data_IF_582743101281
#
_entry.id   IF_582743101281
#
_cell.length_a   1.000
_cell.length_b   1.000
_cell.length_c   1.000
_cell.angle_alpha   90.00
_cell.angle_beta   90.00
_cell.angle_gamma   90.00
#
_symmetry.space_group_name_H-M   'P 1'
#
loop_
_entity.id
_entity.type
_entity.pdbx_description
1 polymer ?
#
# COMPACT_ATOMS: atom_id res chain seq x y z
N UNK A 1 19.94 4.05 -4.71
CA UNK A 1 18.19 3.27 -4.38
C UNK A 1 18.39 2.13 -3.41
N UNK A 2 19.42 1.75 -3.24
CA UNK A 2 19.09 0.67 -2.14
C UNK A 2 19.25 0.99 -0.62
N UNK A 3 20.10 2.23 -0.38
CA UNK A 3 19.70 3.36 1.50
C UNK A 3 18.36 3.48 1.36
N UNK A 4 17.56 4.11 0.67
CA UNK A 4 16.14 4.01 0.59
C UNK A 4 15.72 2.51 0.74
N UNK A 5 15.53 1.41 0.29
CA UNK A 5 14.89 0.09 0.16
C UNK A 5 15.24 -0.43 1.57
N UNK A 6 16.48 -0.57 1.99
CA UNK A 6 16.94 -0.38 3.65
C UNK A 6 16.07 -0.20 4.39
N UNK A 7 16.45 1.21 3.94
CA UNK A 7 15.33 2.19 5.59
C UNK A 7 14.17 1.84 5.52
N UNK A 8 13.34 1.25 4.22
CA UNK A 8 11.64 1.12 4.33
C UNK A 8 11.83 -0.37 4.87
N UNK A 9 13.02 -1.18 4.89
CA UNK A 9 12.70 -2.47 5.42
C UNK A 9 12.73 -2.60 6.67
N UNK A 10 13.86 -1.38 7.09
CA UNK A 10 14.15 -1.18 8.93
C UNK A 10 12.51 -0.39 9.55
N UNK A 11 11.78 0.18 8.45
CA UNK A 11 10.80 0.64 9.05
C UNK A 11 9.70 -0.43 9.30
N UNK A 12 9.61 -1.38 8.01
CA UNK A 12 8.71 -2.64 8.15
C UNK A 12 8.85 -3.42 9.59
N UNK A 13 10.24 -4.00 9.35
CA UNK A 13 10.39 -4.79 10.70
C UNK A 13 10.04 -4.12 12.10
N UNK A 14 10.08 -2.59 12.27
CA UNK A 14 10.20 -2.17 13.64
C UNK A 14 8.43 -2.40 13.73
N UNK A 15 7.81 -2.07 12.90
CA UNK A 15 6.32 -2.36 12.42
C UNK A 15 6.03 -3.60 12.69
N UNK A 16 6.23 -4.53 12.09
CA UNK A 16 6.14 -5.56 12.37
C UNK A 16 6.16 -6.27 13.76
N UNK A 17 7.46 -6.43 14.50
CA UNK A 17 8.12 -6.53 15.91
C UNK A 17 6.43 -5.58 16.65
N UNK A 18 6.30 -4.65 16.02
CA UNK A 18 5.30 -3.69 17.18
C UNK A 18 3.73 -4.55 16.73
N UNK A 19 3.41 -5.02 15.78
CA UNK A 19 2.23 -5.76 15.57
C UNK A 19 2.11 -7.46 16.30
N UNK A 20 3.26 -7.92 15.99
CA UNK A 20 3.72 -9.19 16.80
C UNK A 20 3.56 -8.65 18.44
N UNK A 21 3.74 -7.79 18.97
CA UNK A 21 3.75 -7.76 20.52
C UNK A 21 2.20 -7.59 20.66
N UNK A 22 1.33 -7.13 20.36
CA UNK A 22 0.23 -6.60 20.11
C UNK A 22 -0.59 -7.99 19.85
N UNK A 23 -0.11 -8.60 19.13
CA UNK A 23 -1.09 -9.34 18.29
C UNK A 23 -1.63 -10.65 19.59
N UNK A 24 -2.42 -11.05 19.33
CA UNK A 24 -3.73 -11.72 20.46
C UNK A 24 -3.08 -13.18 21.13
N UNK A 25 -2.39 -14.08 19.25
CA UNK A 25 -1.63 -14.81 19.43
C UNK A 25 -0.35 -14.92 19.50
N UNK A 26 0.13 -15.19 21.02
CA UNK A 26 2.16 -14.50 20.79
C UNK A 26 2.57 -15.95 20.73
N UNK A 27 1.92 -17.83 20.24
CA UNK A 27 2.80 -18.57 20.29
C UNK A 27 3.13 -19.14 19.09
N UNK A 28 2.29 -18.45 18.17
CA UNK A 28 3.09 -18.60 16.06
C UNK A 28 1.83 -17.13 16.20
N UNK A 29 2.13 -15.77 15.49
CA UNK A 29 1.17 -15.27 14.82
C UNK A 29 0.82 -15.83 13.56
N UNK A 30 0.04 -15.86 12.98
CA UNK A 30 -0.43 -16.13 11.26
C UNK A 30 -0.74 -14.84 10.88
N UNK A 31 0.59 -14.71 9.84
CA UNK A 31 0.72 -13.30 9.27
C UNK A 31 -0.22 -13.57 7.43
N UNK A 32 -0.86 -12.60 6.95
CA UNK A 32 -1.05 -12.32 5.87
C UNK A 32 -0.43 -11.38 5.05
N UNK A 33 0.26 -10.93 4.13
CA UNK A 33 0.79 -10.32 3.84
C UNK A 33 0.12 -9.64 2.31
N UNK A 34 -0.61 -8.73 2.08
CA UNK A 34 -1.71 -8.60 0.98
C UNK A 34 -1.13 -7.59 -0.24
N UNK A 35 0.51 -7.66 -0.50
CA UNK A 35 0.83 -6.60 -0.89
C UNK A 35 2.22 -6.96 -1.70
N UNK A 36 2.57 -8.73 -1.62
CA UNK A 36 3.52 -9.57 -1.44
C UNK A 36 4.25 -9.46 -2.72
N UNK A 37 3.41 -8.90 -4.09
CA UNK A 37 3.38 -9.46 -5.53
C UNK A 37 2.52 -9.42 -5.87
N UNK A 38 2.35 -10.28 -7.16
CA UNK A 38 1.12 -10.02 -8.25
C UNK A 38 -0.36 -10.34 -7.30
N UNK A 39 -0.82 -10.42 -6.46
CA UNK A 39 -2.10 -10.45 -5.62
C UNK A 39 -2.71 -11.65 -6.01
N UNK A 40 -2.36 -12.75 -6.34
CA UNK A 40 -2.99 -14.01 -7.07
C UNK A 40 -3.50 -14.64 -5.81
N UNK A 41 -3.00 -14.91 -4.44
CA UNK A 41 -2.93 -15.60 -3.64
C UNK A 41 -4.02 -15.15 -2.35
N UNK A 42 -4.58 -13.53 -2.36
CA UNK A 42 -6.01 -13.71 -1.56
C UNK A 42 -6.69 -13.89 -1.13
N UNK A 43 -7.08 -14.82 -2.77
CA UNK A 43 -8.61 -15.75 -2.98
C UNK A 43 -8.91 -17.00 -2.59
N UNK A 44 -7.41 -17.64 -2.54
CA UNK A 44 -6.42 -18.93 -1.84
C UNK A 44 -6.78 -19.30 -0.43
N UNK A 45 -6.74 -18.38 0.10
CA UNK A 45 -6.97 -18.06 1.81
C UNK A 45 -8.52 -17.79 2.15
N UNK A 46 -9.25 -17.14 1.58
CA UNK A 46 -10.47 -16.45 1.45
C UNK A 46 -11.33 -17.86 2.51
N UNK A 47 -11.65 -18.33 3.78
CA UNK A 47 -12.18 -19.46 4.15
C UNK A 47 -12.05 -20.49 5.08
N UNK A 48 -10.65 -20.48 5.55
CA UNK A 48 -10.12 -21.61 5.90
C UNK A 48 -9.15 -21.51 7.57
N UNK A 49 -8.72 -20.33 7.40
CA UNK A 49 -7.94 -19.79 8.47
C UNK A 49 -8.40 -18.33 8.97
N UNK A 50 -8.21 -17.72 10.16
CA UNK A 50 -8.14 -16.29 10.71
C UNK A 50 -6.78 -16.14 11.14
N UNK A 51 -6.47 -14.79 10.68
CA UNK A 51 -4.93 -14.04 10.40
C UNK A 51 -4.90 -13.16 12.25
N UNK A 52 -3.50 -13.73 12.60
CA UNK A 52 -3.41 -12.84 13.62
C UNK A 52 -3.18 -11.48 13.42
N UNK A 53 -2.12 -11.36 12.28
CA UNK A 53 -1.37 -10.06 11.57
C UNK A 53 -2.05 -9.76 9.87
N UNK A 54 -2.58 -8.68 9.61
CA UNK A 54 -2.44 -8.72 8.38
C UNK A 54 -2.00 -7.23 8.05
N UNK A 55 -0.75 -7.36 6.54
CA UNK A 55 0.21 -6.77 6.01
C UNK A 55 -0.87 -5.78 4.47
N UNK A 56 -0.47 -4.50 4.63
CA UNK A 56 -0.38 -4.14 3.18
C UNK A 56 0.89 -2.98 3.08
N UNK A 57 1.93 -3.04 2.55
CA UNK A 57 2.87 -2.22 2.71
C UNK A 57 3.09 -1.97 1.06
N UNK A 58 3.20 -0.12 0.98
CA UNK A 58 3.00 0.76 -0.25
C UNK A 58 2.11 0.10 -1.73
N UNK A 59 1.11 -0.79 -1.18
CA UNK A 59 -0.27 -0.26 -2.23
C UNK A 59 -1.30 -0.29 -1.30
N UNK A 60 -1.92 0.55 -0.18
CA UNK A 60 -3.28 0.21 0.33
C UNK A 60 -3.48 1.72 -0.53
N UNK A 61 -2.80 2.46 -0.62
CA UNK A 61 -3.11 3.77 -1.90
C UNK A 61 -3.33 3.44 -3.17
N UNK A 62 -3.82 2.27 -3.95
CA UNK A 62 -3.93 1.99 -4.83
C UNK A 62 -5.72 1.40 -4.64
N UNK A 63 -6.17 1.20 -3.70
CA UNK A 63 -7.45 0.76 -3.07
C UNK A 63 -8.05 1.92 -2.87
N UNK A 64 -7.49 3.30 -2.33
CA UNK A 64 -8.52 4.22 -1.99
C UNK A 64 -8.63 5.10 -3.31
N UNK A 65 -8.53 4.78 -4.28
CA UNK A 65 -9.43 5.58 -5.45
C UNK A 65 -10.96 5.59 -5.46
N UNK A 66 -11.51 4.35 -5.08
CA UNK A 66 -12.66 3.99 -4.97
C UNK A 66 -13.28 3.84 -3.25
N UNK A 67 -14.22 4.37 -3.17
CA UNK A 67 -14.75 3.88 -1.88
C UNK A 67 -15.33 3.05 -1.44
N UNK A 68 -16.56 2.65 -2.52
CA UNK A 68 -16.93 1.32 -2.34
C UNK A 68 -15.97 0.10 -2.27
N UNK A 69 -14.83 0.17 -3.38
CA UNK A 69 -13.95 -1.05 -3.55
C UNK A 69 -12.73 -0.72 -2.25
N UNK A 70 -12.76 0.22 -1.74
CA UNK A 70 -11.83 0.50 0.15
C UNK A 70 -12.26 -0.27 0.72
N UNK A 71 -13.81 0.10 0.83
CA UNK A 71 -15.07 -0.45 1.60
C UNK A 71 -14.86 -2.02 1.79
N UNK A 72 -15.16 -2.29 0.64
CA UNK A 72 -14.56 -4.24 0.62
C UNK A 72 -13.55 -4.51 0.73
N UNK A 73 -12.36 -3.74 0.44
CA UNK A 73 -11.43 -4.72 1.16
C UNK A 73 -11.18 -4.37 2.49
N UNK A 74 -12.02 -3.62 2.92
CA UNK A 74 -11.38 -3.39 4.81
C UNK A 74 -12.67 -4.79 5.32
N UNK A 75 -13.67 -4.55 4.48
CA UNK A 75 -14.67 -5.65 5.03
C UNK A 75 -13.88 -7.59 4.81
N UNK A 76 -12.58 -7.49 3.96
CA UNK A 76 -11.89 -8.69 3.46
C UNK A 76 -10.93 -8.45 4.53
N UNK A 77 -10.42 -8.09 5.21
CA UNK A 77 -9.51 -7.54 6.14
C UNK A 77 -9.95 -8.12 7.23
N UNK A 78 -11.15 -7.41 7.70
CA UNK A 78 -11.59 -7.65 8.74
C UNK A 78 -12.43 -8.64 8.90
N UNK A 79 -12.61 -9.37 7.63
CA UNK A 79 -13.31 -10.65 7.85
C UNK A 79 -12.58 -11.76 7.86
N UNK A 80 -11.07 -11.55 7.56
CA UNK A 80 -9.88 -12.62 7.51
C UNK A 80 -9.11 -12.37 8.78
N UNK A 81 -9.22 -11.64 10.13
CA UNK A 81 -8.58 -10.90 10.70
C UNK A 81 -9.32 -11.78 12.28
N UNK A 82 -8.69 -12.60 12.76
CA UNK A 82 -9.38 -13.23 14.71
C UNK A 82 -9.69 -12.11 15.51
N UNK A 83 -10.55 -11.84 16.24
CA UNK A 83 -10.52 -10.74 17.03
C UNK A 83 -9.69 -10.65 18.02
N UNK A 84 -8.64 -9.02 18.02
CA UNK A 84 -7.79 -8.66 18.41
C UNK A 84 -6.69 -8.51 17.60
N UNK A 85 -7.19 -9.08 16.10
CA UNK A 85 -5.69 -9.24 15.24
C UNK A 85 -5.38 -7.98 14.53
N UNK A 86 -4.36 -7.77 14.19
CA UNK A 86 -3.63 -6.50 13.91
C UNK A 86 -3.90 -6.24 12.22
N UNK A 87 -4.45 -5.21 11.93
CA UNK A 87 -3.97 -4.49 10.49
C UNK A 87 -3.24 -3.99 10.49
N UNK A 88 -1.52 -4.40 9.81
CA UNK A 88 -0.44 -2.78 9.65
C UNK A 88 -0.29 -2.59 7.91
N UNK A 89 0.22 -1.50 7.83
CA UNK A 89 0.42 -1.10 6.67
C UNK A 89 1.39 0.22 6.65
N UNK A 90 1.97 0.53 5.24
CA UNK A 90 2.91 1.64 5.60
C UNK A 90 2.49 2.28 4.00
N UNK A 91 1.72 3.55 4.39
CA UNK A 91 1.86 4.56 3.35
C UNK A 91 2.30 5.54 3.20
N UNK A 92 2.32 6.39 1.98
CA UNK A 92 2.65 8.04 1.67
C UNK A 92 1.56 8.89 2.42
N UNK A 93 1.94 9.84 3.50
CA UNK A 93 1.65 10.71 4.36
C UNK A 93 0.78 11.77 3.22
N UNK A 94 -0.41 11.85 2.75
CA UNK A 94 -1.01 12.58 2.36
C UNK A 94 -1.02 13.92 2.67
N UNK A 95 -0.56 14.74 3.50
CA UNK A 95 -0.35 15.48 3.65
C UNK A 95 0.89 16.69 3.62
N UNK A 96 1.94 15.66 3.63
CA UNK A 96 3.39 15.99 3.27
C UNK A 96 3.39 15.93 1.46
N UNK A 97 2.62 15.13 0.98
CA UNK A 97 2.14 15.05 -0.65
C UNK A 97 1.70 16.18 -1.38
N UNK A 98 0.48 16.89 -0.76
CA UNK A 98 0.02 17.96 -0.79
C UNK A 98 0.63 19.60 -0.54
N UNK A 99 1.74 19.09 0.89
CA UNK A 99 2.46 20.36 0.51
C UNK A 99 3.49 20.78 0.08
N UNK A 100 4.56 19.21 -0.91
CA UNK A 100 5.32 19.17 -1.62
C UNK A 100 4.77 19.73 -2.68
N UNK A 101 3.59 19.03 -3.55
CA UNK A 101 3.29 19.74 -4.92
C UNK A 101 2.62 20.98 -4.72
N UNK A 102 2.00 21.64 -3.93
CA UNK A 102 1.59 23.09 -3.40
C UNK A 102 0.82 23.35 -4.55
N UNK A 103 0.66 24.69 -5.20
CA UNK A 103 0.33 25.43 -6.09
C UNK A 103 0.88 25.20 -7.52
N UNK A 104 2.28 24.75 -8.05
CA UNK A 104 2.72 24.43 -8.61
C UNK A 104 1.93 22.78 -9.23
N UNK A 105 1.58 21.99 -8.78
CA UNK A 105 0.81 20.87 -8.97
C UNK A 105 1.77 19.64 -9.22
N UNK A 106 3.47 20.06 -9.00
CA UNK A 106 4.32 19.39 -9.28
C UNK A 106 5.61 19.14 -8.62
N UNK A 107 6.21 18.18 -8.00
CA UNK A 107 7.66 18.07 -7.38
C UNK A 107 8.59 17.08 -8.09
N UNK A 108 9.69 17.57 -7.85
CA UNK A 108 11.03 17.24 -8.58
C UNK A 108 11.66 16.91 -7.27
N UNK A 109 12.35 16.04 -7.03
CA UNK A 109 14.13 15.60 -6.08
C UNK A 109 14.53 14.43 -7.31
N UNK A 110 16.00 13.99 -7.24
CA UNK A 110 16.66 13.08 -7.51
C UNK A 110 16.36 11.52 -6.79
N UNK A 111 15.02 11.29 -6.25
CA UNK A 111 14.64 9.93 -5.79
C UNK A 111 12.84 9.66 -6.31
N UNK A 112 12.34 11.06 -6.22
CA UNK A 112 10.84 10.77 -6.97
C UNK A 112 10.33 12.04 -7.47
N UNK A 113 8.82 12.01 -8.06
CA UNK A 113 8.40 13.09 -8.75
C UNK A 113 6.96 13.02 -8.37
N UNK A 114 6.09 13.74 -8.30
CA UNK A 114 4.98 13.73 -7.71
C UNK A 114 3.86 14.74 -8.76
N UNK A 115 2.98 14.69 -9.33
CA UNK A 115 2.62 15.76 -10.23
C UNK A 115 0.85 14.86 -9.73
N UNK A 116 0.35 16.39 -9.73
CA UNK A 116 -1.65 16.20 -9.48
C UNK A 116 -2.29 16.61 -11.03
N UNK A 117 -3.00 15.57 -10.98
CA UNK A 117 -3.95 16.15 -12.58
C UNK A 117 -5.08 15.59 -12.23
N UNK A 118 -5.87 17.17 -11.68
CA UNK A 118 -7.30 17.30 -11.02
C UNK A 118 -7.40 16.87 -9.54
N UNK A 119 -8.01 16.03 -9.15
CA UNK A 119 -8.13 15.24 -8.10
C UNK A 119 -7.53 14.22 -7.77
N UNK A 120 -6.52 13.72 -8.35
CA UNK A 120 -5.51 12.80 -8.43
C UNK A 120 -3.52 12.99 -8.45
N UNK A 121 -3.48 12.23 -7.96
CA UNK A 121 -1.67 12.57 -7.36
C UNK A 121 -1.32 11.62 -8.03
N UNK A 122 -0.05 11.65 -8.60
CA UNK A 122 0.67 10.54 -9.51
C UNK A 122 2.04 10.57 -8.49
N UNK A 123 2.29 9.23 -8.38
CA UNK A 123 3.68 8.97 -7.50
C UNK A 123 4.88 8.24 -8.61
N UNK A 124 6.16 8.80 -8.95
CA UNK A 124 7.14 8.43 -9.65
C UNK A 124 8.16 8.29 -8.94
N UNK A 125 9.10 6.68 -8.31
CA UNK A 125 10.37 6.35 -7.79
C UNK A 125 11.53 6.38 -9.12
N UNK A 126 11.06 7.60 -10.43
CA UNK A 126 13.04 7.61 -11.06
C UNK A 126 12.71 8.75 -10.93
N UNK A 127 13.00 9.75 -10.12
CA UNK A 127 13.39 11.04 -10.13
C UNK A 127 13.16 11.43 -11.49
N UNK A 128 12.33 11.45 -11.91
CA UNK A 128 12.19 12.27 -13.75
C UNK A 128 10.73 12.20 -13.70
N UNK A 129 10.04 13.28 -13.79
CA UNK A 129 8.72 13.28 -14.28
C UNK A 129 8.80 13.31 -15.86
N UNK A 130 8.54 12.08 -16.17
CA UNK A 130 8.77 11.41 -17.38
C UNK A 130 7.93 11.82 -18.30
N UNK A 131 7.54 11.81 -19.59
CA UNK A 131 6.52 12.14 -20.32
C UNK A 131 5.65 10.84 -20.33
N UNK A 132 5.68 9.76 -19.63
CA UNK A 132 5.00 8.46 -19.48
C UNK A 132 4.31 8.10 -17.95
N UNK A 133 4.82 9.39 -17.18
CA UNK A 133 3.53 9.18 -16.26
C UNK A 133 2.44 9.90 -16.55
N UNK A 134 2.33 10.61 -17.51
CA UNK A 134 1.32 11.20 -18.34
C UNK A 134 0.41 10.26 -19.39
N UNK A 135 1.19 8.98 -19.23
CA UNK A 135 0.42 8.21 -20.63
C UNK A 135 -0.06 6.49 -19.22
N UNK A 136 0.79 6.35 -18.27
CA UNK A 136 0.82 4.64 -17.46
C UNK A 136 -0.50 4.26 -17.08
N UNK A 137 -1.26 5.24 -16.76
CA UNK A 137 -2.63 4.44 -16.28
C UNK A 137 -4.29 4.47 -17.39
N UNK A 138 -4.03 4.39 -18.32
CA UNK A 138 -4.38 3.76 -20.22
C UNK A 138 -4.58 3.04 -19.88
N UNK A 139 -3.47 1.79 -19.44
CA UNK A 139 -3.90 0.54 -20.30
C UNK A 139 -3.24 -0.63 -19.31
N UNK A 140 -3.92 -0.75 -17.98
CA UNK A 140 -4.13 -1.75 -16.96
C UNK A 140 -5.55 -1.97 -16.96
N UNK A 141 -6.44 -1.54 -17.42
CA UNK A 141 -7.85 -1.76 -17.76
C UNK A 141 -8.33 -1.84 -18.94
N UNK A 142 -7.80 -2.72 -19.83
CA UNK A 142 -8.26 -2.65 -21.39
C UNK A 142 -7.68 -4.20 -22.01
N UNK A 143 -8.67 -5.02 -22.18
CA UNK A 143 -8.69 -6.60 -22.84
C UNK A 143 -8.17 -7.22 -21.93
N UNK A 144 -9.17 -8.48 -21.40
CA UNK A 144 -9.45 -9.62 -21.93
C UNK A 144 -10.78 -9.74 -22.77
N UNK A 145 -10.80 -9.70 -23.22
CA UNK A 145 -12.08 -10.65 -24.07
C UNK A 145 -11.62 -12.05 -24.25
#
# INVERSE_FOLDING_TARGET
MERVRWYHNRVKERMLEEAVRIAPSRVAPKLLDLACGPGSDMLKYAGTERWSIVTCNMALHYMMRDEEKFGLFMDAVAGALEVGGVFAGTLMNGDRVERLVGPSGEYESGLMAIARRGEEVGVSMTGRITSRTARAERSSCGRRG
#
